data_IF_432035205601
#
_entry.id   IF_432035205601
#
_cell.length_a   1.000
_cell.length_b   1.000
_cell.length_c   1.000
_cell.angle_alpha   90.00
_cell.angle_beta   90.00
_cell.angle_gamma   90.00
#
_symmetry.space_group_name_H-M   'P 1'
#
loop_
_entity.id
_entity.type
_entity.pdbx_description
1 polymer ?
#
# COMPACT_ATOMS: atom_id res chain seq x y z
N UNK A 1 84.21 -5.24 -48.27
CA UNK A 1 83.39 -6.72 -47.79
C UNK A 1 82.72 -5.99 -46.63
N UNK A 2 81.49 -5.62 -46.28
CA UNK A 2 80.73 -5.17 -45.15
C UNK A 2 80.67 -5.94 -43.86
N UNK A 3 80.29 -5.50 -42.82
CA UNK A 3 80.16 -5.75 -41.41
C UNK A 3 78.71 -5.63 -41.02
N UNK A 4 78.50 -6.20 -40.29
CA UNK A 4 77.61 -5.92 -38.88
C UNK A 4 76.38 -5.22 -38.63
N UNK A 5 74.82 -5.81 -37.93
CA UNK A 5 74.94 -6.50 -36.89
C UNK A 5 73.52 -6.29 -36.70
N UNK A 6 72.32 -6.97 -36.11
CA UNK A 6 71.15 -7.21 -35.01
C UNK A 6 70.17 -5.90 -35.19
N UNK A 7 69.09 -6.30 -34.87
CA UNK A 7 68.13 -5.91 -34.10
C UNK A 7 67.52 -4.48 -34.30
N UNK A 8 65.99 -4.73 -34.09
CA UNK A 8 65.16 -3.71 -33.07
C UNK A 8 63.59 -4.29 -33.12
N UNK A 9 62.67 -4.29 -32.07
CA UNK A 9 61.29 -4.82 -31.74
C UNK A 9 60.22 -3.73 -32.15
N UNK A 10 59.05 -4.36 -31.80
CA UNK A 10 57.60 -3.36 -32.65
C UNK A 10 56.63 -4.23 -32.17
N UNK A 11 56.19 -4.55 -30.93
CA UNK A 11 54.45 -5.83 -30.66
C UNK A 11 53.55 -4.08 -30.92
N UNK A 12 52.47 -4.47 -31.76
CA UNK A 12 51.26 -3.69 -31.39
C UNK A 12 50.17 -4.28 -31.38
N UNK A 13 49.39 -4.81 -30.32
CA UNK A 13 48.06 -4.61 -29.68
C UNK A 13 47.02 -4.92 -30.60
N UNK A 14 46.49 -5.98 -30.60
CA UNK A 14 45.43 -6.36 -31.03
C UNK A 14 43.84 -6.28 -30.02
N UNK A 15 43.20 -4.83 -30.65
CA UNK A 15 42.03 -4.08 -29.62
C UNK A 15 41.21 -4.84 -29.88
N UNK A 16 40.64 -5.52 -28.59
CA UNK A 16 39.34 -6.23 -28.17
C UNK A 16 39.36 -5.80 -27.36
N UNK A 17 38.55 -4.59 -27.36
CA UNK A 17 36.63 -4.90 -26.46
C UNK A 17 35.58 -4.76 -26.95
N UNK A 18 34.56 -4.86 -26.40
CA UNK A 18 33.89 -4.74 -25.39
C UNK A 18 33.09 -6.22 -25.17
N UNK A 19 32.99 -6.68 -23.82
CA UNK A 19 31.87 -7.42 -23.13
C UNK A 19 32.27 -7.71 -21.46
N UNK A 20 31.16 -6.21 -21.05
CA UNK A 20 29.97 -6.27 -19.61
C UNK A 20 30.30 -7.66 -18.92
N UNK A 21 31.05 -8.10 -18.00
CA UNK A 21 31.57 -9.01 -17.09
C UNK A 21 29.99 -8.53 -16.58
N UNK A 22 29.20 -9.26 -16.59
CA UNK A 22 27.79 -9.68 -16.16
C UNK A 22 27.60 -9.31 -14.41
N UNK A 23 26.85 -8.44 -14.38
CA UNK A 23 26.26 -8.26 -12.83
C UNK A 23 25.34 -8.96 -13.30
N UNK A 24 26.00 -10.20 -12.97
CA UNK A 24 24.74 -11.26 -12.33
C UNK A 24 24.72 -10.64 -10.69
N UNK A 25 24.15 -10.00 -11.16
CA UNK A 25 23.57 -9.20 -9.65
C UNK A 25 22.58 -10.93 -9.56
N UNK A 26 23.03 -11.34 -8.66
CA UNK A 26 22.62 -12.98 -7.87
C UNK A 26 21.90 -11.98 -7.00
N UNK A 27 20.75 -12.36 -7.37
CA UNK A 27 18.89 -12.26 -7.29
C UNK A 27 19.06 -13.47 -6.21
N UNK A 28 19.66 -13.33 -5.46
CA UNK A 28 18.73 -13.98 -4.24
C UNK A 28 17.31 -14.27 -4.44
N UNK A 29 17.04 -15.86 -5.17
CA UNK A 29 16.02 -16.16 -5.07
C UNK A 29 15.40 -16.42 -3.99
N UNK A 30 14.82 -15.26 -3.13
CA UNK A 30 14.49 -15.56 -2.02
C UNK A 30 13.39 -16.56 -1.68
N UNK A 31 13.85 -17.58 -0.94
CA UNK A 31 12.87 -18.66 -0.54
C UNK A 31 11.74 -17.89 0.32
N UNK A 32 10.94 -18.19 0.00
CA UNK A 32 9.16 -17.61 -0.03
C UNK A 32 9.38 -18.17 1.77
N UNK A 33 10.16 -19.15 2.00
CA UNK A 33 9.51 -19.22 3.33
C UNK A 33 8.03 -20.53 3.27
N UNK A 34 7.99 -20.90 4.70
CA UNK A 34 6.63 -21.27 5.19
C UNK A 34 5.15 -20.98 4.60
N UNK A 35 4.50 -21.57 3.69
CA UNK A 35 3.50 -21.01 3.29
C UNK A 35 2.26 -21.69 4.17
N UNK A 36 1.47 -20.14 5.02
CA UNK A 36 0.20 -20.84 5.68
C UNK A 36 -0.96 -20.27 4.91
N UNK A 37 -2.03 -21.34 4.91
CA UNK A 37 -3.27 -21.04 4.10
C UNK A 37 -4.20 -20.51 4.50
N UNK A 38 -4.65 -19.69 3.54
CA UNK A 38 -5.35 -17.95 4.21
C UNK A 38 -6.97 -18.41 4.70
N UNK A 39 -7.06 -18.36 5.53
CA UNK A 39 -8.04 -18.31 6.76
C UNK A 39 -9.00 -17.17 6.42
N UNK A 40 -10.96 -17.62 6.40
CA UNK A 40 -11.60 -16.79 6.37
C UNK A 40 -11.39 -15.27 6.65
N UNK A 41 -11.21 -15.24 8.07
CA UNK A 41 -10.77 -13.69 8.87
C UNK A 41 -9.71 -13.19 8.54
N UNK A 42 -8.36 -13.72 7.79
CA UNK A 42 -7.42 -12.89 7.17
C UNK A 42 -7.91 -13.06 5.62
N UNK A 43 -8.27 -13.64 4.91
CA UNK A 43 -9.48 -13.63 3.72
C UNK A 43 -10.09 -12.30 3.74
N UNK A 44 -11.41 -11.81 4.69
CA UNK A 44 -11.61 -10.75 5.05
C UNK A 44 -11.08 -9.56 5.61
N UNK A 45 -9.95 -9.79 6.31
CA UNK A 45 -8.83 -8.67 6.76
C UNK A 45 -8.43 -8.11 5.43
N UNK A 46 -8.03 -9.13 4.10
CA UNK A 46 -7.64 -8.63 3.10
C UNK A 46 -8.52 -7.31 2.46
N UNK A 47 -9.92 -8.12 2.35
CA UNK A 47 -10.93 -7.34 1.63
C UNK A 47 -10.84 -5.91 2.09
N UNK A 48 -11.06 -6.00 4.08
CA UNK A 48 -11.00 -4.56 4.38
C UNK A 48 -10.39 -3.60 3.84
N UNK A 49 -8.84 -3.92 3.87
CA UNK A 49 -7.45 -3.55 3.25
C UNK A 49 -7.69 -3.02 2.07
N UNK A 50 -8.33 -3.75 1.18
CA UNK A 50 -8.63 -3.09 -0.45
C UNK A 50 -9.55 -1.99 -0.65
N UNK A 51 -10.45 -2.29 -0.20
CA UNK A 51 -11.65 -1.56 0.19
C UNK A 51 -11.32 -0.20 0.95
N UNK A 52 -10.51 -0.02 1.93
CA UNK A 52 -10.28 1.06 2.27
C UNK A 52 -9.27 1.76 1.47
N UNK A 53 -8.44 1.56 0.70
CA UNK A 53 -7.68 2.15 -0.65
C UNK A 53 -8.32 2.49 -1.86
N UNK A 54 -9.33 1.48 -1.69
CA UNK A 54 -10.47 1.78 -3.44
C UNK A 54 -11.15 3.03 -2.41
N UNK A 55 -11.81 3.71 -1.52
CA UNK A 55 -12.89 4.60 -0.89
C UNK A 55 -11.22 5.97 -0.60
N UNK A 56 -10.16 5.81 -0.83
CA UNK A 56 -9.40 6.59 -0.39
C UNK A 56 -9.04 7.21 -1.99
N UNK A 57 -9.02 6.55 -3.37
CA UNK A 57 -8.69 7.20 -4.50
C UNK A 57 -10.36 7.16 -4.55
N UNK A 58 -11.45 7.13 -4.17
CA UNK A 58 -12.34 7.74 -3.97
C UNK A 58 -12.73 9.25 -3.80
N UNK A 59 -11.99 9.30 -2.71
CA UNK A 59 -12.06 10.36 -1.66
C UNK A 59 -13.30 10.29 -0.43
N UNK A 60 -13.70 8.96 -0.40
CA UNK A 60 -14.93 8.82 0.32
C UNK A 60 -14.12 8.79 2.45
N UNK A 61 -13.61 9.81 2.12
CA UNK A 61 -12.95 9.71 3.69
C UNK A 61 -14.05 9.32 4.40
N UNK A 62 -14.98 9.18 4.68
CA UNK A 62 -16.12 9.06 5.91
C UNK A 62 -16.52 7.42 5.46
N UNK A 63 -16.35 6.50 5.10
CA UNK A 63 -16.73 5.37 5.19
C UNK A 63 -15.14 4.45 5.15
N UNK A 64 -14.00 5.23 4.51
CA UNK A 64 -12.36 4.49 4.70
C UNK A 64 -12.37 5.28 6.35
N UNK A 65 -12.92 6.05 7.04
CA UNK A 65 -12.49 6.30 7.99
C UNK A 65 -13.32 5.32 9.53
N UNK A 66 -14.24 4.22 8.67
CA UNK A 66 -15.23 3.65 9.61
C UNK A 66 -14.28 2.47 9.56
N UNK A 67 -13.59 2.11 8.13
CA UNK A 67 -12.70 0.98 7.94
C UNK A 67 -11.43 0.86 8.75
N UNK A 68 -11.06 2.27 8.50
CA UNK A 68 -9.41 2.86 9.64
C UNK A 68 -9.95 2.05 11.18
N UNK A 69 -10.99 2.32 12.04
CA UNK A 69 -11.55 2.30 13.31
C UNK A 69 -10.98 1.03 13.35
N UNK A 70 -11.90 0.05 12.59
CA UNK A 70 -11.74 -1.61 13.09
C UNK A 70 -10.19 -1.86 12.56
N UNK A 71 -9.68 -1.57 11.37
CA UNK A 71 -8.45 -2.02 11.17
C UNK A 71 -7.55 -1.50 12.29
N UNK A 72 -7.40 -0.66 12.51
CA UNK A 72 -6.93 0.21 13.89
C UNK A 72 -6.67 -0.86 14.92
N UNK A 73 -8.35 -1.10 15.63
CA UNK A 73 -8.45 -2.25 16.39
C UNK A 73 -8.00 -3.40 16.77
N UNK A 74 -7.80 -4.08 15.09
CA UNK A 74 -7.28 -5.25 14.66
C UNK A 74 -5.79 -4.56 15.33
N UNK A 75 -5.16 -4.05 14.69
CA UNK A 75 -3.41 -3.68 14.87
C UNK A 75 -3.11 -3.60 16.25
N UNK A 76 -3.96 -3.20 17.36
CA UNK A 76 -3.97 -3.20 18.78
C UNK A 76 -3.80 -4.37 19.66
N UNK A 77 -4.41 -5.25 18.62
CA UNK A 77 -4.53 -6.81 19.46
C UNK A 77 -3.70 -7.59 18.66
N UNK A 78 -3.41 -7.41 17.45
CA UNK A 78 -2.42 -8.58 16.65
C UNK A 78 -1.72 -7.58 15.95
N UNK A 79 -0.07 -7.34 15.68
CA UNK A 79 0.65 -6.45 15.16
C UNK A 79 1.15 -6.59 14.17
N UNK A 80 0.52 -6.67 13.30
CA UNK A 80 0.75 -6.77 11.77
C UNK A 80 2.06 -6.38 11.16
N UNK A 81 2.27 -4.99 11.57
CA UNK A 81 3.61 -4.51 11.30
C UNK A 81 5.07 -5.99 11.19
N UNK A 82 4.95 -7.01 12.14
CA UNK A 82 5.59 -7.44 12.30
C UNK A 82 5.84 -9.02 11.71
N UNK A 83 4.46 -9.38 11.66
CA UNK A 83 3.78 -10.51 10.70
C UNK A 83 3.49 -10.66 9.55
N UNK A 84 2.76 -9.10 8.63
CA UNK A 84 2.28 -9.46 7.55
C UNK A 84 2.65 -7.94 7.15
N UNK A 85 3.84 -7.16 6.88
CA UNK A 85 3.82 -5.82 7.03
C UNK A 85 3.70 -5.32 5.43
N UNK A 86 3.70 -6.50 4.96
CA UNK A 86 3.58 -6.24 3.28
C UNK A 86 1.96 -5.62 3.04
N UNK A 87 1.19 -6.59 3.82
CA UNK A 87 -0.32 -6.58 3.24
C UNK A 87 -0.91 -5.15 3.76
N UNK A 88 0.24 -4.49 4.93
CA UNK A 88 -0.07 -3.52 5.62
C UNK A 88 0.18 -2.14 5.19
N UNK A 89 1.35 -2.16 4.35
CA UNK A 89 1.54 -0.64 3.66
C UNK A 89 0.68 0.06 3.01
N UNK A 90 0.17 -0.60 2.57
CA UNK A 90 -0.74 0.21 1.64
C UNK A 90 -1.87 1.00 2.72
N UNK A 91 -2.32 0.86 3.66
CA UNK A 91 -3.19 0.95 4.81
C UNK A 91 -2.80 1.90 5.46
N UNK A 92 -1.16 1.55 5.89
CA UNK A 92 -0.74 2.64 6.60
C UNK A 92 -0.19 3.99 5.48
N UNK A 93 0.06 3.73 4.57
CA UNK A 93 0.69 5.16 3.93
C UNK A 93 -0.48 5.89 3.55
N UNK A 94 -1.73 5.03 2.97
CA UNK A 94 -3.00 5.68 2.82
C UNK A 94 -3.35 6.68 4.25
N UNK A 95 -3.24 5.73 5.48
CA UNK A 95 -3.57 6.97 6.45
C UNK A 95 -3.08 8.07 6.58
N UNK A 96 -1.35 7.93 6.68
CA UNK A 96 -0.27 8.81 6.55
C UNK A 96 -0.90 10.13 5.25
N UNK A 97 -1.30 9.36 4.21
CA UNK A 97 -1.43 10.43 2.89
C UNK A 97 -2.91 11.86 3.42
N UNK A 98 -3.49 10.64 3.91
CA UNK A 98 -4.98 11.37 4.15
C UNK A 98 -5.10 11.87 5.10
N UNK A 99 -4.70 11.78 6.23
CA UNK A 99 -4.89 12.12 7.54
C UNK A 99 -5.53 13.39 7.85
N UNK A 100 -5.15 14.24 7.66
CA UNK A 100 -5.88 15.58 7.45
C UNK A 100 -7.29 15.68 7.42
N UNK A 101 -7.69 14.34 6.28
CA UNK A 101 -9.16 14.33 6.09
C UNK A 101 -10.14 13.14 6.68
N UNK A 102 -9.13 12.46 7.19
CA UNK A 102 -9.88 10.54 7.91
C UNK A 102 -9.55 11.33 9.68
N UNK A 103 -8.83 12.44 10.20
CA UNK A 103 -8.71 12.81 11.17
C UNK A 103 -10.07 13.20 12.18
N UNK A 104 -10.49 14.07 11.60
CA UNK A 104 -11.88 14.84 12.22
C UNK A 104 -12.87 13.68 12.26
N UNK A 105 -12.79 12.61 11.60
CA UNK A 105 -14.11 11.69 11.25
C UNK A 105 -13.70 10.75 12.66
N UNK A 106 -12.36 10.17 12.59
CA UNK A 106 -11.96 9.32 14.15
C UNK A 106 -12.51 10.00 15.23
N UNK A 107 -12.50 11.59 15.12
CA UNK A 107 -12.84 12.00 16.22
C UNK A 107 -14.26 12.07 16.48
N UNK A 108 -15.21 11.54 15.85
CA UNK A 108 -16.63 11.66 15.78
C UNK A 108 -17.64 10.15 15.61
N UNK A 109 -16.66 9.70 16.20
CA UNK A 109 -17.19 7.83 16.31
C UNK A 109 -18.11 7.54 17.36
N UNK A 110 -18.97 8.77 17.61
CA UNK A 110 -19.71 8.48 18.59
C UNK A 110 -21.25 9.15 18.38
N UNK A 111 -21.26 9.41 16.81
CA UNK A 111 -22.14 10.30 16.19
C UNK A 111 -23.14 9.06 15.75
N UNK A 112 -24.38 9.44 15.75
CA UNK A 112 -25.48 8.28 15.28
C UNK A 112 -25.31 7.90 13.97
N UNK A 113 -24.86 8.96 12.76
CA UNK A 113 -23.84 8.33 11.17
C UNK A 113 -23.69 7.55 11.42
N UNK A 114 -22.14 7.57 12.33
CA UNK A 114 -21.31 7.11 11.95
C UNK A 114 -21.31 5.73 13.02
N UNK A 115 -22.15 5.64 13.89
CA UNK A 115 -22.36 4.21 13.87
C UNK A 115 -23.21 3.42 13.82
N UNK A 116 -24.40 3.81 13.00
CA UNK A 116 -25.16 3.16 11.65
C UNK A 116 -24.57 2.23 10.78
N UNK A 117 -23.17 3.43 9.93
CA UNK A 117 -22.68 2.95 9.21
C UNK A 117 -21.02 1.79 9.39
N UNK A 118 -21.07 2.13 10.73
CA UNK A 118 -20.21 1.11 11.60
C UNK A 118 -20.89 -0.28 11.80
N UNK A 119 -22.25 -0.04 12.04
CA UNK A 119 -22.98 -1.67 12.26
C UNK A 119 -23.14 -2.23 10.68
N UNK A 120 -23.56 -1.49 9.82
CA UNK A 120 -23.72 -1.68 8.38
C UNK A 120 -22.32 -2.71 7.74
N UNK A 121 -21.36 -1.65 8.14
CA UNK A 121 -20.05 -2.61 7.85
C UNK A 121 -20.03 -4.11 8.26
N UNK A 122 -19.98 -3.97 9.59
CA UNK A 122 -19.75 -5.11 10.36
C UNK A 122 -20.76 -5.89 9.87
N UNK A 123 -21.95 -5.75 9.28
CA UNK A 123 -23.22 -7.02 9.23
C UNK A 123 -23.08 -7.60 7.57
N UNK A 124 -22.74 -6.18 6.68
CA UNK A 124 -22.43 -6.35 5.32
C UNK A 124 -21.49 -5.81 4.56
N UNK A 125 -20.18 -5.72 4.51
CA UNK A 125 -19.42 -5.09 4.13
C UNK A 125 -19.66 -4.45 2.47
N UNK A 126 -19.98 -5.19 1.79
CA UNK A 126 -20.83 -4.95 -0.14
C UNK A 126 -21.81 -4.07 0.38
N UNK A 127 -22.86 -4.17 1.32
CA UNK A 127 -24.08 -3.12 1.30
C UNK A 127 -23.33 -1.56 1.92
N UNK A 128 -22.46 -1.81 2.67
CA UNK A 128 -21.81 -0.84 3.35
C UNK A 128 -21.11 0.27 2.41
N UNK A 129 -20.01 -0.70 1.15
CA UNK A 129 -19.61 0.26 0.13
C UNK A 129 -20.45 0.40 -1.08
N UNK A 130 -21.80 0.54 -1.49
CA UNK A 130 -22.77 0.82 -2.05
C UNK A 130 -23.33 1.20 -1.81
N UNK A 131 -23.30 2.09 -0.17
CA UNK A 131 -24.69 2.66 0.44
C UNK A 131 -23.74 4.15 -0.01
N UNK A 132 -25.14 4.91 -0.58
CA UNK A 132 -24.77 5.95 -0.80
C UNK A 132 -24.89 6.48 0.49
N UNK A 133 -23.64 7.79 1.03
CA UNK A 133 -24.16 8.84 1.98
C UNK A 133 -25.27 9.54 1.56
N UNK A 134 -26.41 9.88 1.55
CA UNK A 134 -27.55 11.08 1.44
C UNK A 134 -27.04 12.47 1.81
N UNK A 135 -25.42 12.83 2.44
CA UNK A 135 -25.84 13.92 3.25
C UNK A 135 -24.55 14.77 2.68
N UNK A 136 -24.92 14.94 1.41
CA UNK A 136 -24.11 16.54 0.80
C UNK A 136 -25.59 17.07 -0.06
N UNK A 137 -26.88 17.36 0.33
CA UNK A 137 -28.02 18.12 -0.61
C UNK A 137 -28.64 18.74 0.72
N UNK A 138 -27.81 19.36 1.62
CA UNK A 138 -28.90 19.95 3.10
C UNK A 138 -27.64 20.84 3.62
N UNK A 139 -27.33 22.08 2.86
CA UNK A 139 -26.70 23.13 3.32
C UNK A 139 -26.31 24.61 3.00
N UNK A 140 -27.13 24.65 2.06
CA UNK A 140 -27.52 25.74 1.15
C UNK A 140 -28.91 26.69 1.67
N UNK A 141 -28.84 26.71 3.30
CA UNK A 141 -29.65 28.29 3.85
C UNK A 141 -29.27 29.39 3.16
N UNK A 142 -29.89 29.54 2.16
CA UNK A 142 -30.38 31.31 1.86
C UNK A 142 -30.57 31.89 2.89
N UNK A 143 -29.78 32.69 3.76
CA UNK A 143 -30.64 33.67 4.31
C UNK A 143 -30.19 34.86 3.48
N UNK A 144 -31.25 34.86 2.71
CA UNK A 144 -31.50 36.61 2.14
C UNK A 144 -32.35 37.32 3.22
N UNK A 145 -31.73 38.56 3.77
CA UNK A 145 -31.83 39.58 4.31
C UNK A 145 -30.93 40.78 4.59
#
# INVERSE_FOLDING_TARGET
>A
GDDEEEDDEGEEEEEVRPARKQKAARREEQDPGPTVPMSPALAQLVRKLSAFEALLEREDYNKASVIAVDVLATVERFDPRVYLPQLFSGFFNGLAQHAEAIEPMLHNTETLSFRAMDQLYRVDLDAFLVAQARQSRGGGSEYDE
#
